data_IF_901354294354
#
_entry.id   IF_901354294354
#
_cell.length_a   1.000
_cell.length_b   1.000
_cell.length_c   1.000
_cell.angle_alpha   90.00
_cell.angle_beta   90.00
_cell.angle_gamma   90.00
#
_symmetry.space_group_name_H-M   'P 1'
#
loop_
_entity.id
_entity.type
_entity.pdbx_description
1 polymer ?
2 non-polymer ?
3 non-polymer ?
4 water ?
#
# COMPACT_ATOMS: atom_id res chain seq x y z
N UNK A 1 13.10 -13.77 -0.56
CA UNK A 1 13.24 -13.60 -2.00
C UNK A 1 13.38 -12.14 -2.39
N UNK A 2 13.67 -11.90 -3.67
CA UNK A 2 13.40 -10.60 -4.28
C UNK A 2 12.09 -10.63 -5.04
N UNK A 3 11.19 -9.71 -4.71
CA UNK A 3 9.89 -9.65 -5.35
C UNK A 3 9.76 -8.43 -6.25
N UNK A 4 9.33 -8.67 -7.49
CA UNK A 4 9.24 -7.63 -8.51
C UNK A 4 7.95 -6.85 -8.37
N UNK A 5 7.90 -5.67 -8.98
CA UNK A 5 6.72 -4.82 -8.88
C UNK A 5 6.13 -4.51 -10.25
N UNK A 6 6.49 -5.33 -11.24
CA UNK A 6 5.75 -5.39 -12.48
C UNK A 6 4.31 -5.84 -12.24
N UNK A 7 4.13 -6.78 -11.32
CA UNK A 7 2.79 -7.23 -10.93
C UNK A 7 2.51 -6.91 -9.46
N UNK A 8 1.23 -6.88 -9.11
CA UNK A 8 0.81 -6.96 -7.71
C UNK A 8 1.61 -8.02 -6.97
N UNK A 9 2.13 -7.68 -5.79
CA UNK A 9 2.94 -8.60 -5.00
C UNK A 9 2.08 -9.47 -4.08
N UNK A 10 1.43 -10.48 -4.64
CA UNK A 10 0.55 -11.33 -3.87
C UNK A 10 1.32 -12.53 -3.32
N UNK A 11 0.98 -12.93 -2.10
CA UNK A 11 1.61 -14.07 -1.46
C UNK A 11 0.55 -14.92 -0.76
N UNK A 12 0.88 -16.17 -0.49
CA UNK A 12 0.04 -17.01 0.38
C UNK A 12 0.41 -16.79 1.84
N UNK A 13 -0.62 -16.79 2.69
CA UNK A 13 -0.42 -16.81 4.13
C UNK A 13 -1.21 -17.95 4.74
N UNK A 14 -0.66 -18.56 5.78
CA UNK A 14 -1.44 -19.42 6.67
C UNK A 14 -1.80 -18.66 7.94
N UNK A 15 -3.08 -18.65 8.27
CA UNK A 15 -3.54 -18.00 9.49
C UNK A 15 -4.85 -18.61 9.96
N UNK A 16 -4.89 -19.00 11.22
CA UNK A 16 -6.11 -19.54 11.82
C UNK A 16 -6.52 -20.86 11.20
N UNK A 17 -5.56 -21.52 10.55
CA UNK A 17 -5.81 -22.84 9.98
C UNK A 17 -6.08 -22.78 8.49
N UNK A 18 -6.32 -21.57 7.98
CA UNK A 18 -6.73 -21.40 6.59
C UNK A 18 -5.58 -20.84 5.75
N UNK A 19 -5.56 -21.23 4.48
CA UNK A 19 -4.69 -20.59 3.49
C UNK A 19 -5.40 -19.41 2.83
N UNK A 20 -4.66 -18.35 2.57
CA UNK A 20 -5.23 -17.14 1.98
C UNK A 20 -4.21 -16.40 1.13
N UNK A 21 -4.69 -15.75 0.09
CA UNK A 21 -3.86 -14.84 -0.71
C UNK A 21 -4.01 -13.41 -0.17
N UNK A 22 -2.93 -12.64 -0.28
CA UNK A 22 -2.91 -11.28 0.28
C UNK A 22 -1.79 -10.44 -0.31
N UNK A 23 -1.89 -9.13 -0.13
CA UNK A 23 -1.13 -8.17 -0.93
C UNK A 23 -0.12 -7.46 -0.04
N UNK A 24 1.17 -7.70 -0.29
CA UNK A 24 2.23 -7.02 0.45
C UNK A 24 2.16 -5.51 0.19
N UNK A 25 1.71 -4.76 1.17
CA UNK A 25 1.51 -3.32 1.01
C UNK A 25 2.40 -2.53 1.96
N UNK A 26 3.37 -1.82 1.40
CA UNK A 26 4.31 -1.05 2.21
C UNK A 26 3.67 0.22 2.75
N UNK A 27 2.57 0.65 2.12
CA UNK A 27 1.91 1.88 2.51
C UNK A 27 0.96 1.70 3.68
N UNK A 28 0.67 0.44 4.01
CA UNK A 28 -0.37 0.13 4.98
C UNK A 28 0.21 0.04 6.39
N UNK A 29 -0.33 0.83 7.30
CA UNK A 29 -0.01 0.71 8.73
C UNK A 29 -0.32 -0.68 9.25
N UNK A 30 -1.50 -1.20 8.88
CA UNK A 30 -2.05 -2.39 9.52
C UNK A 30 -2.28 -3.51 8.51
N UNK A 31 -2.46 -4.72 9.03
CA UNK A 31 -2.91 -5.85 8.22
C UNK A 31 -4.41 -6.05 8.35
N UNK A 32 -5.10 -6.14 7.21
CA UNK A 32 -6.56 -6.26 7.20
C UNK A 32 -7.00 -7.41 6.30
N UNK A 33 -7.87 -8.26 6.83
CA UNK A 33 -8.36 -9.43 6.10
C UNK A 33 -9.89 -9.42 5.99
N UNK A 34 -10.39 -9.96 4.88
CA UNK A 34 -11.82 -10.22 4.71
C UNK A 34 -12.41 -10.98 5.90
N UNK A 35 -13.73 -11.04 5.97
CA UNK A 35 -14.41 -11.64 7.12
C UNK A 35 -13.92 -13.05 7.35
N UNK A 36 -13.57 -13.34 8.60
CA UNK A 36 -13.09 -14.66 8.99
C UNK A 36 -13.14 -14.76 10.51
N UNK A 37 -12.99 -15.97 11.02
CA UNK A 37 -13.05 -16.21 12.46
C UNK A 37 -11.66 -16.27 13.06
N UNK A 38 -11.48 -15.59 14.18
CA UNK A 38 -10.26 -15.71 14.97
C UNK A 38 -10.60 -15.89 16.45
N UNK A 39 -9.77 -16.65 17.17
CA UNK A 39 -9.97 -16.92 18.60
C UNK A 39 -9.58 -15.74 19.48
N UNK A 40 -10.23 -15.63 20.62
CA UNK A 40 -9.77 -14.72 21.67
C UNK A 40 -10.42 -13.35 21.57
N UNK A 41 -9.77 -12.35 22.15
CA UNK A 41 -10.41 -11.06 22.41
C UNK A 41 -10.26 -10.13 21.21
N UNK A 42 -11.22 -9.23 21.03
CA UNK A 42 -11.13 -8.23 19.98
C UNK A 42 -11.81 -6.92 20.40
N UNK A 43 -11.44 -5.82 19.74
CA UNK A 43 -12.14 -4.55 19.90
C UNK A 43 -12.36 -3.89 18.55
N UNK A 44 -13.39 -3.03 18.46
CA UNK A 44 -13.74 -2.42 17.18
C UNK A 44 -12.82 -1.27 16.81
N UNK A 45 -12.69 -1.01 15.51
CA UNK A 45 -11.75 -0.02 15.01
C UNK A 45 -12.25 0.53 13.68
N UNK A 46 -12.03 1.82 13.46
CA UNK A 46 -12.23 2.42 12.15
C UNK A 46 -10.88 2.67 11.48
N UNK A 47 -10.72 2.16 10.26
CA UNK A 47 -9.49 2.42 9.50
C UNK A 47 -9.78 3.15 8.20
N UNK A 48 -8.80 3.93 7.76
CA UNK A 48 -8.99 4.86 6.66
C UNK A 48 -8.12 4.53 5.47
N UNK A 49 -8.69 4.59 4.28
CA UNK A 49 -7.92 4.54 3.04
C UNK A 49 -8.51 5.47 2.00
N UNK A 50 -8.18 5.24 0.75
CA UNK A 50 -8.82 5.95 -0.36
C UNK A 50 -10.31 5.61 -0.39
N UNK A 51 -11.14 6.66 -0.36
CA UNK A 51 -12.58 6.47 -0.42
C UNK A 51 -13.25 6.37 0.94
N UNK A 52 -12.45 6.50 1.99
CA UNK A 52 -12.98 6.70 3.34
C UNK A 52 -12.70 5.53 4.26
N UNK A 53 -13.57 5.32 5.24
CA UNK A 53 -13.27 4.45 6.38
C UNK A 53 -14.13 3.19 6.34
N UNK A 54 -13.64 2.12 6.96
CA UNK A 54 -14.48 0.97 7.28
C UNK A 54 -14.32 0.55 8.74
N UNK A 55 -15.31 -0.16 9.26
CA UNK A 55 -15.27 -0.70 10.62
C UNK A 55 -14.73 -2.13 10.57
N UNK A 56 -13.78 -2.43 11.45
CA UNK A 56 -13.18 -3.76 11.53
C UNK A 56 -13.17 -4.25 12.98
N UNK A 57 -12.89 -5.54 13.17
CA UNK A 57 -12.51 -6.05 14.49
C UNK A 57 -11.00 -6.24 14.59
N UNK A 58 -10.43 -5.81 15.70
CA UNK A 58 -8.99 -5.90 15.92
C UNK A 58 -8.65 -7.02 16.89
N UNK A 59 -7.90 -8.01 16.41
CA UNK A 59 -7.33 -9.05 17.26
C UNK A 59 -5.82 -8.87 17.37
N UNK A 60 -5.28 -9.00 18.57
CA UNK A 60 -3.86 -8.84 18.79
C UNK A 60 -3.20 -10.20 19.05
N UNK A 61 -1.88 -10.25 18.88
CA UNK A 61 -1.12 -11.47 19.12
C UNK A 61 -1.74 -12.65 18.37
N UNK A 62 -1.91 -12.48 17.06
CA UNK A 62 -2.33 -13.58 16.21
C UNK A 62 -1.13 -14.13 15.44
N UNK A 63 -0.91 -15.45 15.55
CA UNK A 63 0.12 -16.12 14.75
C UNK A 63 -0.24 -16.12 13.28
N UNK A 64 0.68 -15.69 12.44
CA UNK A 64 0.51 -15.78 10.99
C UNK A 64 1.79 -16.32 10.37
N UNK A 65 1.65 -16.90 9.17
CA UNK A 65 2.80 -17.42 8.44
C UNK A 65 2.80 -16.88 7.01
N UNK A 66 3.89 -16.21 6.63
CA UNK A 66 3.93 -15.49 5.35
C UNK A 66 5.15 -15.91 4.54
N UNK A 67 4.91 -16.72 3.51
CA UNK A 67 5.99 -17.22 2.65
C UNK A 67 6.89 -18.18 3.42
N UNK A 68 6.38 -18.73 4.52
CA UNK A 68 7.15 -19.63 5.36
C UNK A 68 7.78 -18.92 6.54
N UNK A 69 7.65 -17.60 6.58
CA UNK A 69 8.15 -16.82 7.70
C UNK A 69 7.07 -16.65 8.76
N UNK A 70 7.33 -17.18 9.95
CA UNK A 70 6.43 -17.01 11.09
C UNK A 70 6.60 -15.62 11.70
N UNK A 71 5.48 -14.91 11.85
CA UNK A 71 5.43 -13.75 12.74
C UNK A 71 4.22 -13.84 13.65
N UNK A 72 4.14 -12.90 14.59
CA UNK A 72 2.92 -12.69 15.37
C UNK A 72 2.63 -11.19 15.48
N UNK A 73 1.35 -10.84 15.44
CA UNK A 73 0.96 -9.44 15.39
C UNK A 73 -0.53 -9.23 15.36
N UNK A 74 -0.94 -7.98 15.11
CA UNK A 74 -2.33 -7.60 15.15
C UNK A 74 -2.98 -7.76 13.77
N UNK A 75 -4.17 -8.35 13.76
CA UNK A 75 -4.89 -8.58 12.51
C UNK A 75 -6.31 -7.99 12.59
N UNK A 76 -6.65 -7.15 11.62
CA UNK A 76 -7.98 -6.56 11.56
C UNK A 76 -8.84 -7.34 10.58
N UNK A 77 -10.06 -7.67 11.00
CA UNK A 77 -10.99 -8.41 10.15
C UNK A 77 -12.20 -7.52 9.82
N UNK A 78 -12.58 -7.51 8.55
CA UNK A 78 -13.74 -6.73 8.12
C UNK A 78 -13.95 -6.73 6.62
N UNK A 79 -14.92 -5.93 6.15
CA UNK A 79 -15.34 -5.89 4.76
C UNK A 79 -14.38 -5.06 3.90
N UNK A 80 -13.12 -5.44 3.91
CA UNK A 80 -12.14 -4.89 2.98
C UNK A 80 -12.28 -5.57 1.62
N UNK A 81 -12.08 -4.81 0.53
CA UNK A 81 -12.28 -5.38 -0.79
C UNK A 81 -11.12 -6.29 -1.22
N UNK A 82 -10.01 -6.24 -0.50
CA UNK A 82 -8.96 -7.23 -0.69
C UNK A 82 -8.07 -7.36 0.54
N UNK A 83 -7.43 -8.52 0.66
CA UNK A 83 -6.52 -8.81 1.77
C UNK A 83 -5.22 -8.04 1.62
N UNK A 84 -4.80 -7.36 2.68
CA UNK A 84 -3.54 -6.62 2.67
C UNK A 84 -2.68 -6.96 3.89
N UNK A 85 -1.40 -7.20 3.65
CA UNK A 85 -0.41 -7.29 4.71
C UNK A 85 0.29 -5.94 4.90
N UNK A 86 0.22 -5.40 6.11
CA UNK A 86 0.74 -4.05 6.38
C UNK A 86 2.09 -4.06 7.07
N UNK A 87 2.58 -2.87 7.39
CA UNK A 87 3.95 -2.71 7.87
C UNK A 87 4.13 -3.41 9.20
N UNK A 88 3.02 -3.62 9.92
CA UNK A 88 3.07 -4.20 11.25
C UNK A 88 3.59 -5.64 11.21
N UNK A 89 3.37 -6.34 10.10
CA UNK A 89 3.84 -7.70 9.95
C UNK A 89 5.01 -7.80 8.95
N UNK A 90 5.03 -6.90 7.97
CA UNK A 90 6.13 -6.86 7.01
C UNK A 90 7.47 -6.70 7.71
N UNK A 91 7.50 -5.95 8.81
CA UNK A 91 8.73 -5.73 9.55
C UNK A 91 9.26 -7.02 10.14
N UNK A 92 8.35 -7.89 10.58
CA UNK A 92 8.72 -9.06 11.36
C UNK A 92 9.38 -10.12 10.49
N UNK A 93 9.10 -10.09 9.19
CA UNK A 93 9.72 -11.02 8.26
C UNK A 93 10.82 -10.34 7.44
N UNK A 94 11.25 -9.17 7.89
CA UNK A 94 12.50 -8.58 7.43
C UNK A 94 12.39 -8.01 6.03
N UNK A 95 11.19 -7.50 5.70
CA UNK A 95 10.91 -7.02 4.36
C UNK A 95 11.31 -5.56 4.21
N UNK A 96 12.05 -5.23 3.15
CA UNK A 96 12.45 -3.85 2.88
C UNK A 96 12.22 -3.46 1.42
N UNK A 97 12.17 -2.16 1.17
CA UNK A 97 12.15 -1.62 -0.19
C UNK A 97 13.58 -1.33 -0.67
N UNK A 98 13.84 -1.60 -1.93
CA UNK A 98 15.19 -1.43 -2.48
C UNK A 98 15.18 -0.80 -3.87
N UNK A 99 16.00 0.22 -4.05
CA UNK A 99 16.29 0.76 -5.37
C UNK A 99 17.56 1.60 -5.35
N UNK B 1 18.50 3.16 -2.35
CA UNK B 1 18.75 2.86 -0.95
C UNK B 1 17.97 1.65 -0.45
N UNK B 2 18.00 1.42 0.86
CA UNK B 2 17.22 0.37 1.47
C UNK B 2 16.33 0.92 2.57
N UNK B 3 15.02 0.77 2.39
CA UNK B 3 14.05 1.38 3.30
C UNK B 3 13.34 0.31 4.11
N UNK B 4 13.61 0.29 5.41
CA UNK B 4 12.86 -0.53 6.35
C UNK B 4 11.51 0.11 6.61
N UNK B 5 10.63 -0.64 7.27
CA UNK B 5 9.21 -0.29 7.31
C UNK B 5 8.72 -0.17 8.74
N UNK B 6 9.64 0.14 9.65
CA UNK B 6 9.29 0.44 11.03
C UNK B 6 8.61 1.80 11.15
N UNK B 7 8.73 2.61 10.09
CA UNK B 7 7.93 3.83 9.95
C UNK B 7 7.26 3.87 8.58
N UNK B 8 6.37 4.83 8.40
CA UNK B 8 5.83 5.11 7.07
C UNK B 8 6.96 5.45 6.10
N UNK B 9 6.95 4.80 4.92
CA UNK B 9 8.02 5.02 3.94
C UNK B 9 7.85 6.33 3.18
N UNK B 10 7.89 7.45 3.91
CA UNK B 10 7.64 8.77 3.33
C UNK B 10 8.91 9.29 2.66
N UNK B 11 8.78 9.74 1.41
CA UNK B 11 9.90 10.36 0.72
C UNK B 11 9.55 11.73 0.14
N UNK B 12 10.57 12.48 -0.25
CA UNK B 12 10.38 13.73 -0.98
C UNK B 12 10.33 13.46 -2.49
N UNK B 13 9.28 13.95 -3.13
CA UNK B 13 9.22 13.97 -4.59
C UNK B 13 9.25 15.40 -5.13
N UNK B 14 9.63 15.55 -6.39
CA UNK B 14 9.49 16.83 -7.07
C UNK B 14 8.59 16.70 -8.30
N UNK B 15 7.57 17.55 -8.37
CA UNK B 15 6.68 17.59 -9.52
C UNK B 15 6.25 19.02 -9.81
N UNK B 16 6.41 19.42 -11.07
CA UNK B 16 6.17 20.82 -11.47
C UNK B 16 7.04 21.82 -10.73
N UNK B 17 8.22 21.39 -10.29
CA UNK B 17 9.18 22.30 -9.67
C UNK B 17 8.95 22.52 -8.18
N UNK B 18 7.97 21.82 -7.61
CA UNK B 18 7.69 21.93 -6.18
C UNK B 18 8.02 20.62 -5.47
N UNK B 19 8.49 20.73 -4.22
CA UNK B 19 8.78 19.57 -3.40
C UNK B 19 7.52 19.12 -2.65
N UNK B 20 7.35 17.80 -2.53
CA UNK B 20 6.21 17.24 -1.81
C UNK B 20 6.64 15.97 -1.08
N UNK B 21 5.96 15.67 0.03
CA UNK B 21 6.08 14.36 0.67
C UNK B 21 5.09 13.37 0.04
N UNK B 22 5.53 12.13 -0.12
CA UNK B 22 4.67 11.08 -0.64
C UNK B 22 5.04 9.72 -0.07
N UNK B 23 4.10 8.78 -0.16
CA UNK B 23 4.23 7.49 0.51
C UNK B 23 4.44 6.38 -0.52
N UNK B 24 5.55 5.65 -0.40
CA UNK B 24 5.85 4.57 -1.33
C UNK B 24 5.00 3.33 -1.00
N UNK B 25 4.11 2.96 -1.92
CA UNK B 25 3.01 2.06 -1.62
C UNK B 25 2.91 0.95 -2.66
N UNK B 26 3.36 -0.24 -2.30
CA UNK B 26 3.43 -1.35 -3.24
C UNK B 26 2.07 -2.01 -3.41
N UNK B 27 1.12 -1.66 -2.55
CA UNK B 27 -0.24 -2.14 -2.66
C UNK B 27 -1.09 -1.30 -3.60
N UNK B 28 -0.44 -0.37 -4.29
CA UNK B 28 -1.16 0.55 -5.17
C UNK B 28 -0.71 0.36 -6.62
N UNK B 29 -1.66 0.02 -7.49
CA UNK B 29 -1.42 0.02 -8.92
C UNK B 29 -0.97 1.40 -9.39
N UNK B 30 -1.62 2.43 -8.87
CA UNK B 30 -1.56 3.77 -9.47
C UNK B 30 -0.97 4.78 -8.50
N UNK B 31 -0.47 5.88 -9.06
CA UNK B 31 0.06 6.99 -8.28
C UNK B 31 -0.95 8.13 -8.21
N UNK B 32 -1.35 8.50 -7.00
CA UNK B 32 -2.40 9.51 -6.84
C UNK B 32 -1.95 10.62 -5.88
N UNK B 33 -2.14 11.86 -6.32
CA UNK B 33 -1.66 13.02 -5.56
C UNK B 33 -2.83 13.90 -5.16
N UNK B 34 -2.67 14.58 -4.03
CA UNK B 34 -3.62 15.59 -3.59
C UNK B 34 -3.79 16.70 -4.63
N UNK B 35 -4.87 17.46 -4.51
CA UNK B 35 -5.20 18.51 -5.48
C UNK B 35 -3.99 19.38 -5.80
N UNK B 36 -3.78 19.62 -7.09
CA UNK B 36 -2.67 20.45 -7.57
C UNK B 36 -2.89 20.76 -9.05
N UNK B 37 -2.13 21.70 -9.58
CA UNK B 37 -2.20 22.03 -11.01
C UNK B 37 -1.21 21.19 -11.80
N UNK B 38 -1.65 20.70 -12.96
CA UNK B 38 -0.74 20.10 -13.93
C UNK B 38 -1.13 20.48 -15.36
N UNK B 39 -0.14 20.51 -16.26
CA UNK B 39 -0.34 20.98 -17.63
C UNK B 39 -1.08 19.94 -18.49
N UNK B 40 -1.75 20.41 -19.53
CA UNK B 40 -2.32 19.52 -20.54
C UNK B 40 -3.75 19.12 -20.27
N UNK B 41 -4.24 18.15 -21.03
CA UNK B 41 -5.60 17.64 -20.87
C UNK B 41 -5.59 16.45 -19.91
N UNK B 42 -6.75 16.16 -19.32
CA UNK B 42 -6.87 14.98 -18.46
C UNK B 42 -8.05 14.09 -18.85
N UNK B 43 -7.98 12.84 -18.43
CA UNK B 43 -9.05 11.87 -18.64
C UNK B 43 -9.60 11.39 -17.30
N UNK B 44 -10.84 10.89 -17.29
CA UNK B 44 -11.44 10.40 -16.05
C UNK B 44 -10.89 9.03 -15.64
N UNK B 45 -10.80 8.79 -14.34
CA UNK B 45 -10.68 7.44 -13.82
C UNK B 45 -11.41 7.28 -12.49
N UNK B 46 -12.08 6.15 -12.33
CA UNK B 46 -12.55 5.70 -11.03
C UNK B 46 -11.54 4.71 -10.43
N UNK B 47 -11.05 5.01 -9.24
CA UNK B 47 -10.16 4.11 -8.53
C UNK B 47 -10.72 3.70 -7.18
N UNK B 48 -10.47 2.45 -6.80
CA UNK B 48 -11.04 1.89 -5.58
C UNK B 48 -9.98 1.72 -4.50
N UNK B 49 -10.26 2.27 -3.32
CA UNK B 49 -9.44 2.03 -2.14
C UNK B 49 -10.14 1.13 -1.14
N UNK B 50 -9.58 1.04 0.06
CA UNK B 50 -10.17 0.24 1.12
C UNK B 50 -11.55 0.78 1.49
N UNK B 51 -11.77 2.07 1.28
CA UNK B 51 -12.95 2.75 1.80
C UNK B 51 -14.04 2.94 0.77
N UNK B 52 -13.77 2.52 -0.47
CA UNK B 52 -14.72 2.71 -1.56
C UNK B 52 -14.06 3.35 -2.78
N UNK B 53 -14.86 4.02 -3.61
CA UNK B 53 -14.39 4.52 -4.89
C UNK B 53 -14.34 6.06 -4.88
N UNK B 54 -13.31 6.63 -5.51
CA UNK B 54 -13.31 8.05 -5.81
C UNK B 54 -13.06 8.34 -7.29
N UNK B 55 -13.45 9.53 -7.73
CA UNK B 55 -13.11 10.02 -9.06
C UNK B 55 -11.83 10.85 -9.01
N UNK B 56 -10.94 10.63 -9.98
CA UNK B 56 -9.69 11.38 -10.06
C UNK B 56 -9.43 11.86 -11.49
N UNK B 57 -8.57 12.87 -11.61
CA UNK B 57 -8.10 13.34 -12.91
C UNK B 57 -6.80 12.64 -13.30
N UNK B 58 -6.76 12.07 -14.51
CA UNK B 58 -5.58 11.38 -14.99
C UNK B 58 -4.74 12.28 -15.91
N UNK B 59 -3.49 12.49 -15.55
CA UNK B 59 -2.53 13.14 -16.43
C UNK B 59 -1.43 12.15 -16.86
N UNK B 60 -1.08 12.18 -18.14
CA UNK B 60 -0.07 11.26 -18.67
C UNK B 60 1.25 11.97 -18.96
N UNK B 61 2.34 11.22 -18.91
CA UNK B 61 3.65 11.68 -19.36
C UNK B 61 4.11 12.90 -18.56
N UNK B 62 3.99 12.79 -17.24
CA UNK B 62 4.36 13.89 -16.34
C UNK B 62 5.68 13.56 -15.65
N UNK B 63 6.70 14.41 -15.84
CA UNK B 63 7.97 14.25 -15.13
C UNK B 63 7.79 14.34 -13.62
N UNK B 64 8.51 13.50 -12.88
CA UNK B 64 8.47 13.51 -11.43
C UNK B 64 9.70 12.84 -10.86
N UNK B 65 10.30 13.48 -9.85
CA UNK B 65 11.45 12.91 -9.17
C UNK B 65 11.01 12.26 -7.87
N UNK B 66 11.38 11.00 -7.68
CA UNK B 66 11.11 10.30 -6.44
C UNK B 66 12.43 9.95 -5.77
N UNK B 67 12.73 10.64 -4.68
CA UNK B 67 14.01 10.44 -3.99
C UNK B 67 15.19 10.82 -4.88
N UNK B 68 14.99 11.78 -5.77
CA UNK B 68 16.03 12.18 -6.70
C UNK B 68 16.16 11.24 -7.90
N UNK B 69 15.32 10.22 -7.94
CA UNK B 69 15.24 9.33 -9.10
C UNK B 69 14.20 9.84 -10.10
N UNK B 70 14.63 10.00 -11.35
CA UNK B 70 13.80 10.64 -12.36
C UNK B 70 12.86 9.63 -13.01
N UNK B 71 11.58 9.98 -13.08
CA UNK B 71 10.61 9.20 -13.85
C UNK B 71 9.70 10.12 -14.64
N UNK B 72 9.03 9.56 -15.64
CA UNK B 72 7.97 10.27 -16.36
C UNK B 72 6.81 9.33 -16.65
N UNK B 73 5.64 9.64 -16.11
CA UNK B 73 4.53 8.70 -16.15
C UNK B 73 3.20 9.29 -15.74
N UNK B 74 2.23 8.40 -15.49
CA UNK B 74 0.85 8.80 -15.27
C UNK B 74 0.64 9.21 -13.82
N UNK B 75 0.04 10.38 -13.62
CA UNK B 75 -0.26 10.88 -12.29
C UNK B 75 -1.76 11.17 -12.17
N UNK B 76 -2.41 10.57 -11.18
CA UNK B 76 -3.78 10.90 -10.84
C UNK B 76 -3.84 12.00 -9.79
N UNK B 77 -4.84 12.86 -9.89
CA UNK B 77 -5.06 13.89 -8.87
C UNK B 77 -6.49 13.84 -8.37
N UNK B 78 -6.65 13.91 -7.04
CA UNK B 78 -7.92 13.54 -6.42
C UNK B 78 -7.92 13.62 -4.91
N UNK B 79 -9.11 13.44 -4.30
CA UNK B 79 -9.31 13.41 -2.85
C UNK B 79 -8.73 12.15 -2.20
N UNK B 80 -7.45 12.19 -1.90
CA UNK B 80 -6.77 11.09 -1.24
C UNK B 80 -6.26 11.53 0.12
N UNK B 81 -6.25 10.61 1.10
CA UNK B 81 -5.76 10.97 2.42
C UNK B 81 -4.27 11.29 2.45
N UNK B 82 -3.52 10.75 1.50
CA UNK B 82 -2.12 11.16 1.28
C UNK B 82 -1.73 11.03 -0.18
N UNK B 83 -0.66 11.74 -0.53
CA UNK B 83 0.13 11.40 -1.72
C UNK B 83 0.69 9.99 -1.63
N UNK B 84 0.43 9.19 -2.66
CA UNK B 84 0.97 7.84 -2.72
C UNK B 84 1.64 7.57 -4.06
N UNK B 85 2.77 6.90 -4.02
CA UNK B 85 3.48 6.52 -5.23
C UNK B 85 3.32 5.02 -5.49
N UNK B 86 2.50 4.68 -6.47
CA UNK B 86 2.13 3.30 -6.73
C UNK B 86 3.09 2.63 -7.70
N UNK B 87 2.78 1.38 -8.05
CA UNK B 87 3.75 0.53 -8.72
C UNK B 87 4.18 1.11 -10.07
N UNK B 88 3.32 1.92 -10.67
CA UNK B 88 3.56 2.40 -12.04
C UNK B 88 4.81 3.28 -12.14
N UNK B 89 5.16 3.96 -11.06
CA UNK B 89 6.40 4.74 -11.01
C UNK B 89 7.48 4.04 -10.20
N UNK B 90 7.08 3.20 -9.26
CA UNK B 90 8.04 2.42 -8.47
C UNK B 90 8.89 1.55 -9.39
N UNK B 91 8.31 1.05 -10.48
CA UNK B 91 9.03 0.21 -11.41
C UNK B 91 9.95 1.04 -12.30
N UNK B 92 9.58 2.30 -12.53
CA UNK B 92 10.42 3.20 -13.30
C UNK B 92 11.74 3.48 -12.58
N UNK B 93 11.69 3.58 -11.25
CA UNK B 93 12.86 3.93 -10.46
C UNK B 93 13.55 2.69 -9.87
N UNK B 94 13.10 1.51 -10.28
CA UNK B 94 13.86 0.28 -10.07
C UNK B 94 13.62 -0.35 -8.72
N UNK B 95 12.41 -0.14 -8.17
CA UNK B 95 12.07 -0.64 -6.85
C UNK B 95 11.76 -2.13 -6.88
N UNK B 96 12.21 -2.85 -5.85
CA UNK B 96 11.73 -4.20 -5.59
C UNK B 96 11.50 -4.40 -4.09
N UNK B 97 10.72 -5.42 -3.74
CA UNK B 97 10.59 -5.85 -2.35
C UNK B 97 11.59 -6.97 -2.06
N UNK B 98 12.22 -6.89 -0.89
CA UNK B 98 13.20 -7.89 -0.49
C UNK B 98 13.01 -8.36 0.95
N UNK B 99 12.95 -9.67 1.15
CA UNK B 99 13.17 -10.24 2.46
C UNK B 99 13.72 -11.66 2.36
X LIG C 1 1.14 -5.69 15.69
X LIG D 1 -2.60 9.27 5.92
X LIG D 1 -2.17 8.03 5.64
X LIG D 1 -3.17 6.87 5.69
X LIG D 1 -3.07 6.12 4.53
X LIG D 1 -4.18 6.00 3.69
X LIG D 1 -4.09 5.23 2.53
X LIG D 1 -1.90 5.44 4.22
X LIG D 1 -1.81 4.68 3.07
X LIG D 1 -2.93 4.53 2.24
X LIG D 1 -2.85 3.75 1.10
X LIG D 1 -4.24 2.24 2.56
X LIG D 1 -5.42 2.49 2.33
X LIG D 1 -3.77 1.94 3.78
X LIG D 1 -4.65 2.01 4.96
X LIG D 1 -5.12 0.61 5.39
X LIG D 1 -4.24 0.08 6.51
X LIG D 1 -5.07 -0.35 4.20
X LIG D 1 -3.92 2.70 6.13
X LIG D 1 -2.76 2.39 6.42
X LIG D 1 -4.59 3.70 6.70
X LIG D 1 -4.03 4.50 7.80
X LIG D 1 -4.21 3.76 9.12
X LIG D 1 -5.46 3.49 9.54
X LIG D 1 -2.01 1.61 1.86
X LIG D 1 -3.73 1.64 0.18
X LIG D 1 -3.99 0.15 0.43
X LIG D 1 -3.71 -0.62 -0.86
X LIG D 1 -4.89 -0.62 -1.74
X LIG D 1 -4.62 -0.10 -2.75
X LIG D 1 -5.25 1.05 -3.07
X LIG D 1 -3.19 2.30 1.44
X LIG D 1 -6.16 1.54 -2.40
X LIG D 1 -4.97 1.55 -4.49
X LIG D 1 -5.05 3.08 -4.59
X LIG D 1 -4.62 3.50 -6.00
X LIG D 1 -4.11 3.71 -3.57
X LIG D 1 -6.48 3.54 -4.34
X LIG D 1 -5.95 0.94 -5.41
X LIG D 1 -5.60 -0.03 -6.26
X LIG D 1 -4.42 -0.35 -6.38
X LIG D 1 -6.57 -0.66 -6.98
X LIG D 1 -5.97 -1.61 -7.87
X LIG D 1 -5.24 -2.02 -2.01
X LIG D 1 -6.48 -2.13 -2.63
X LIG D 1 -6.57 -2.64 -3.91
X LIG D 1 -7.82 -2.75 -4.52
X LIG D 1 -7.62 -1.75 -1.94
X LIG D 1 -8.87 -1.85 -2.55
X LIG D 1 -8.96 -2.34 -3.85
X LIG D 1 -10.46 -3.51 -5.33
X LIG D 1 -10.21 -2.47 -4.44
X LIG D 1 -11.24 -1.61 -4.08
X LIG D 1 -12.51 -1.76 -4.64
X LIG D 1 -12.75 -2.80 -5.56
X LIG D 1 -11.72 -3.67 -5.89
X LIG E 1 2.90 5.33 -15.78
X LIG F 1 15.30 -4.40 10.42
#
# INVERSE_FOLDING_TARGET
>A
PQITLWQRPLVTIKIGGQLKEALLDTGADDTVLEEMSLPGRWKPKMIGGIGGFIKVRQYDQIPIEICGHKAIGTVLVGPTPTNVIGRNLLTQIGCTLNF
>B
PQITLWQRPLVTIKIGGQLKEALLDTGADDTVLEEMSLPGRWKPKMIGGIGGFIKVRQYDQIPIEICGHKAIGTVLVGPTPTNVIGRNLLTQIGCTLNF
>C hetero
1 CL CL
>D hetero
1 9MW CAB CAO CBD CBS CAT CAV CAU CAW CBU CBH CBR OAL N CA CB CG1 CG2 C O NBJ CBB CAN CAA OAM CBF CBC CBE NCA NBM CBQ CCC OAK CBZ CCB CAG CAH CAF NBK CBO OAI OBN CAC CBG CBT CAX CAZ CAY CBA CBW CBV CAR CAP NBI CAQ CAS
>E hetero
1 CL CL
>F hetero
1 CL CL
#
